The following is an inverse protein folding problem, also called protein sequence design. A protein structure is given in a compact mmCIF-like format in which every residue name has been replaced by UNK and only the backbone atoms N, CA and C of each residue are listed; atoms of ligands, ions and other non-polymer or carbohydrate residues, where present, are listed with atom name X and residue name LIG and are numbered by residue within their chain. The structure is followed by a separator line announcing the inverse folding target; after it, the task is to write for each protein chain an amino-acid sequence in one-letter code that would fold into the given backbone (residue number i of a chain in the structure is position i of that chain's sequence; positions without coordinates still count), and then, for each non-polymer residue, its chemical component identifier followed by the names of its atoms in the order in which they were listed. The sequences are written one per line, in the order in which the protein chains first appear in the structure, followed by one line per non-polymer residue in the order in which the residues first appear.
data_IF_676636153173
#
_entry.id   IF_676636153173
#
_cell.length_a   1.000
_cell.length_b   1.000
_cell.length_c   1.000
_cell.angle_alpha   90.00
_cell.angle_beta   90.00
_cell.angle_gamma   90.00
#
_symmetry.space_group_name_H-M   'P 1'
#
loop_
_entity.id
_entity.type
_entity.pdbx_description
1 polymer ?
#
# COMPACT_ATOMS: atom_id res chain seq x y z
N UNK A 1 -64.74 48.23 -15.96
CA UNK A 1 -64.36 47.83 -14.68
C UNK A 1 -62.95 47.24 -15.10
N UNK A 2 -61.59 48.06 -15.05
CA UNK A 2 -60.21 48.08 -14.84
C UNK A 2 -59.67 46.23 -14.38
N UNK A 3 -59.41 45.50 -14.85
CA UNK A 3 -58.60 44.44 -14.20
C UNK A 3 -57.44 44.93 -13.85
N UNK A 4 -56.85 45.06 -12.78
CA UNK A 4 -55.70 45.12 -11.85
C UNK A 4 -54.53 44.09 -12.78
N UNK A 5 -53.89 44.43 -13.95
CA UNK A 5 -52.77 43.80 -14.29
C UNK A 5 -51.93 42.79 -13.44
N UNK A 6 -51.83 43.31 -12.36
CA UNK A 6 -50.78 43.07 -11.22
C UNK A 6 -50.60 42.15 -10.45
N UNK A 7 -52.64 42.01 -10.03
CA UNK A 7 -53.44 40.64 -9.30
C UNK A 7 -53.11 39.60 -10.07
N UNK A 8 -53.51 40.04 -11.66
CA UNK A 8 -53.37 38.62 -12.19
C UNK A 8 -51.70 37.78 -12.00
N UNK A 9 -50.82 38.87 -12.40
CA UNK A 9 -49.45 38.39 -12.11
C UNK A 9 -49.20 37.68 -11.21
N UNK A 10 -49.82 38.06 -10.26
CA UNK A 10 -49.51 37.54 -8.56
C UNK A 10 -50.02 36.23 -8.32
N UNK A 11 -51.49 35.89 -9.36
CA UNK A 11 -51.90 34.35 -8.92
C UNK A 11 -51.23 33.60 -9.70
N UNK A 12 -50.48 34.16 -11.48
CA UNK A 12 -50.54 33.25 -12.02
C UNK A 12 -48.70 32.89 -11.27
N UNK A 13 -48.23 33.72 -10.79
CA UNK A 13 -46.79 32.86 -9.47
C UNK A 13 -47.41 32.79 -8.41
N UNK A 14 -48.21 32.57 -7.70
CA UNK A 14 -48.75 31.86 -6.75
C UNK A 14 -49.49 30.36 -7.39
N UNK A 15 -49.42 30.24 -8.51
CA UNK A 15 -49.82 28.69 -9.48
C UNK A 15 -48.54 28.26 -9.65
N UNK A 16 -47.35 28.95 -10.06
CA UNK A 16 -45.85 28.18 -10.64
C UNK A 16 -45.41 27.51 -8.81
N UNK A 17 -45.68 28.12 -7.82
CA UNK A 17 -44.99 28.03 -6.72
C UNK A 17 -45.48 26.06 -5.88
N UNK A 18 -46.66 25.72 -6.44
CA UNK A 18 -46.96 24.41 -5.83
C UNK A 18 -46.96 23.10 -7.07
N UNK A 19 -46.54 23.33 -8.43
CA UNK A 19 -46.02 22.95 -9.03
C UNK A 19 -44.77 22.13 -8.28
N UNK A 20 -44.36 21.38 -7.32
CA UNK A 20 -43.55 20.59 -5.94
C UNK A 20 -43.59 19.58 -7.25
N UNK A 21 -42.26 19.19 -8.02
CA UNK A 21 -42.26 18.03 -8.88
C UNK A 21 -42.55 16.76 -7.89
N UNK A 22 -43.79 16.81 -8.08
CA UNK A 22 -43.68 15.04 -7.54
C UNK A 22 -42.90 14.52 -8.27
N UNK A 23 -41.68 13.64 -7.64
CA UNK A 23 -40.94 12.55 -7.75
C UNK A 23 -41.65 11.64 -8.19
N UNK A 24 -41.94 11.32 -8.89
CA UNK A 24 -43.06 9.98 -9.65
C UNK A 24 -41.84 8.66 -9.64
N UNK A 25 -40.99 9.41 -9.60
CA UNK A 25 -39.78 7.94 -9.85
C UNK A 25 -39.26 7.21 -8.85
N UNK A 26 -39.51 7.93 -7.51
CA UNK A 26 -39.49 7.59 -6.20
C UNK A 26 -40.59 6.21 -6.01
N UNK A 27 -41.74 5.85 -6.32
CA UNK A 27 -41.68 4.81 -5.67
C UNK A 27 -42.02 3.37 -7.44
N UNK A 28 -41.78 3.85 -8.50
CA UNK A 28 -41.33 3.15 -9.42
C UNK A 28 -39.91 2.56 -9.53
N UNK A 29 -38.87 3.18 -8.60
CA UNK A 29 -37.57 2.72 -8.37
C UNK A 29 -37.14 1.92 -7.12
N UNK A 30 -38.34 1.30 -6.53
CA UNK A 30 -37.70 0.58 -5.44
C UNK A 30 -36.88 -0.05 -5.20
N UNK A 31 -35.51 -0.34 -5.24
CA UNK A 31 -34.66 -1.16 -5.29
C UNK A 31 -34.94 -2.10 -4.38
N UNK A 32 -35.67 -3.40 -5.80
CA UNK A 32 -36.15 -4.48 -4.72
C UNK A 32 -34.26 -5.04 -3.03
N UNK A 33 -35.26 -5.78 -2.30
CA UNK A 33 -34.17 -5.92 -1.05
C UNK A 33 -33.22 -7.04 -1.92
N UNK A 34 -32.00 -6.61 -2.05
CA UNK A 34 -30.55 -7.52 -2.19
C UNK A 34 -30.07 -7.91 -1.18
N UNK A 35 -29.58 -9.33 -1.46
CA UNK A 35 -28.65 -10.14 -0.66
C UNK A 35 -27.25 -9.44 -1.03
N UNK A 36 -26.24 -8.98 -0.33
CA UNK A 36 -24.98 -8.82 -0.37
C UNK A 36 -24.29 -9.27 0.85
N UNK A 37 -23.02 -9.14 0.36
CA UNK A 37 -21.76 -9.97 1.41
C UNK A 37 -21.32 -8.98 1.92
N UNK A 38 -21.29 -8.38 3.40
CA UNK A 38 -20.78 -7.21 3.92
C UNK A 38 -19.96 -7.46 4.54
N UNK A 39 -18.92 -8.60 4.58
CA UNK A 39 -17.45 -8.96 4.56
C UNK A 39 -16.42 -7.76 3.78
N UNK A 40 -15.33 -7.49 3.67
CA UNK A 40 -14.45 -6.57 2.68
C UNK A 40 -14.40 -7.39 2.00
N UNK A 41 -14.79 -7.19 0.49
CA UNK A 41 -14.15 -7.46 -0.88
C UNK A 41 -12.86 -8.61 -1.31
N UNK A 42 -11.77 -8.28 -0.56
CA UNK A 42 -10.86 -8.65 -0.45
C UNK A 42 -10.06 -8.28 0.96
N UNK A 43 -9.35 -9.76 1.21
CA UNK A 43 -8.59 -9.85 2.75
C UNK A 43 -7.62 -10.35 2.26
N UNK A 44 -6.44 -9.34 2.29
CA UNK A 44 -4.91 -9.40 1.66
C UNK A 44 -3.55 -9.43 2.73
N UNK A 45 -4.25 -9.57 4.26
CA UNK A 45 -3.10 -9.44 5.15
C UNK A 45 -3.04 -11.13 5.44
N UNK A 46 -3.43 -12.34 4.48
CA UNK A 46 -2.79 -13.44 5.33
C UNK A 46 -1.56 -13.63 4.64
N UNK A 47 -0.68 -14.21 5.38
CA UNK A 47 0.86 -14.15 5.46
C UNK A 47 1.36 -15.86 5.84
N UNK A 48 1.71 -15.78 4.99
CA UNK A 48 2.88 -17.49 4.89
C UNK A 48 3.74 -16.90 5.32
N UNK A 49 3.92 -17.97 6.77
CA UNK A 49 5.31 -18.15 7.74
C UNK A 49 5.04 -19.47 8.01
N UNK A 50 6.46 -19.72 8.38
CA UNK A 50 7.01 -21.17 8.97
C UNK A 50 6.28 -21.59 11.03
N UNK A 51 5.76 -20.57 11.51
CA UNK A 51 5.64 -20.44 12.76
C UNK A 51 3.84 -20.56 12.55
N UNK A 52 3.31 -20.57 11.40
CA UNK A 52 1.51 -20.36 11.41
C UNK A 52 1.24 -21.04 10.61
N UNK A 53 -0.07 -22.44 11.37
CA UNK A 53 -0.18 -23.35 10.57
C UNK A 53 -1.69 -23.33 10.08
N UNK A 54 -2.20 -22.12 10.89
CA UNK A 54 -3.65 -21.96 10.00
C UNK A 54 -3.87 -20.57 10.72
N UNK A 55 -4.93 -19.90 10.07
CA UNK A 55 -5.78 -19.08 10.30
C UNK A 55 -7.74 -18.91 9.86
N UNK A 56 -8.26 -18.46 10.75
CA UNK A 56 -9.75 -17.94 10.24
C UNK A 56 -10.55 -16.70 9.35
N UNK A 57 -11.26 -16.49 9.06
CA UNK A 57 -11.84 -15.59 8.42
C UNK A 57 -13.30 -15.72 8.57
N UNK A 58 -14.12 -14.79 9.11
CA UNK A 58 -15.95 -14.46 9.11
C UNK A 58 -16.24 -14.16 8.01
N UNK A 59 -17.52 -14.97 7.15
CA UNK A 59 -17.99 -13.93 5.78
C UNK A 59 -19.33 -13.58 6.76
N UNK A 60 -19.82 -12.78 6.75
CA UNK A 60 -21.61 -12.15 7.22
C UNK A 60 -21.98 -11.65 5.52
N UNK A 61 -23.32 -11.85 5.25
CA UNK A 61 -23.81 -11.73 4.18
C UNK A 61 -25.18 -10.58 5.31
N UNK A 62 -25.98 -9.82 4.26
CA UNK A 62 -27.03 -8.90 4.59
C UNK A 62 -27.66 -8.42 3.57
N UNK A 63 -28.65 -8.15 4.22
CA UNK A 63 -30.06 -8.14 3.45
C UNK A 63 -30.05 -5.98 3.43
N UNK A 64 -30.34 -5.66 2.14
CA UNK A 64 -30.14 -3.73 2.35
C UNK A 64 -31.98 -3.77 3.20
N UNK A 65 -32.71 -4.34 3.62
CA UNK A 65 -34.29 -3.95 3.87
C UNK A 65 -34.61 -5.54 4.58
N UNK A 66 -35.16 -5.37 5.98
CA UNK A 66 -35.71 -6.67 6.73
C UNK A 66 -36.34 -7.72 5.84
N UNK A 67 -35.91 -9.12 5.96
CA UNK A 67 -36.38 -10.22 5.32
C UNK A 67 -37.76 -10.24 5.06
N UNK A 68 -38.80 -10.44 4.47
CA UNK A 68 -39.96 -10.92 4.09
C UNK A 68 -39.96 -11.86 4.53
N UNK A 69 -39.47 -13.17 3.95
CA UNK A 69 -39.54 -14.46 4.43
C UNK A 69 -38.40 -14.83 4.92
N UNK A 70 -38.02 -16.02 5.38
CA UNK A 70 -36.65 -16.54 5.30
C UNK A 70 -35.77 -16.74 3.95
N UNK A 71 -34.47 -16.59 4.40
CA UNK A 71 -33.79 -16.40 3.32
C UNK A 71 -32.61 -16.95 3.62
N UNK A 72 -32.23 -18.06 2.63
CA UNK A 72 -31.59 -19.08 2.79
C UNK A 72 -29.76 -19.00 1.66
N UNK A 73 -28.93 -18.72 2.45
CA UNK A 73 -27.72 -18.10 0.97
C UNK A 73 -26.49 -19.67 1.73
N UNK A 74 -26.40 -19.94 0.44
CA UNK A 74 -25.02 -21.01 0.42
C UNK A 74 -24.02 -20.64 -0.27
N UNK A 75 -22.66 -21.13 0.12
CA UNK A 75 -21.25 -20.46 -0.29
C UNK A 75 -20.63 -21.61 -0.46
N UNK A 76 -19.97 -21.06 -1.53
CA UNK A 76 -19.08 -22.17 -1.70
C UNK A 76 -17.47 -21.43 -2.19
N UNK A 77 -16.15 -22.62 -1.78
CA UNK A 77 -15.31 -21.85 -1.99
C UNK A 77 -15.09 -21.96 -2.94
N UNK A 78 -14.37 -21.50 -4.44
CA UNK A 78 -13.57 -21.62 -5.54
C UNK A 78 -12.23 -21.23 -5.75
N UNK A 79 -10.96 -21.98 -6.10
CA UNK A 79 -9.52 -21.74 -6.51
C UNK A 79 -9.28 -21.67 -7.67
N UNK A 80 -10.55 -22.38 -8.30
CA UNK A 80 -10.27 -22.13 -9.95
C UNK A 80 -10.54 -20.65 -10.33
N UNK A 81 -11.37 -19.76 -9.71
CA UNK A 81 -11.45 -18.36 -9.86
C UNK A 81 -10.59 -17.73 -10.17
N UNK A 82 -9.28 -18.14 -9.42
CA UNK A 82 -8.23 -17.26 -9.50
C UNK A 82 -7.77 -16.47 -10.67
N UNK A 83 -8.02 -17.09 -11.62
CA UNK A 83 -7.83 -16.49 -12.89
C UNK A 83 -8.80 -15.08 -13.26
N UNK A 84 -10.09 -14.92 -13.09
CA UNK A 84 -10.60 -13.98 -12.62
C UNK A 84 -10.12 -12.98 -11.50
N UNK A 85 -10.20 -13.39 -10.45
CA UNK A 85 -9.35 -12.65 -9.45
C UNK A 85 -8.16 -11.56 -10.25
N UNK A 86 -7.17 -12.41 -10.57
CA UNK A 86 -6.29 -11.88 -11.44
C UNK A 86 -6.77 -10.32 -12.55
N UNK A 87 -7.56 -11.24 -12.93
CA UNK A 87 -8.16 -9.72 -14.29
C UNK A 87 -8.57 -8.95 -13.46
N UNK A 88 -9.09 -9.10 -12.64
CA UNK A 88 -9.74 -7.60 -11.40
C UNK A 88 -9.24 -6.57 -11.25
N UNK A 89 -8.27 -7.51 -10.25
CA UNK A 89 -7.06 -6.78 -9.41
C UNK A 89 -5.34 -6.49 -10.19
N UNK A 90 -5.49 -6.83 -11.22
CA UNK A 90 -3.99 -7.33 -11.83
C UNK A 90 -3.02 -8.01 -11.38
N UNK A 91 -3.13 -9.17 -10.60
CA UNK A 91 -2.54 -9.78 -10.00
C UNK A 91 -2.07 -11.01 -10.80
N UNK A 92 -1.12 -12.18 -9.72
CA UNK A 92 -0.90 -13.21 -10.29
C UNK A 92 -1.30 -14.22 -9.73
N UNK A 93 -1.84 -14.26 -8.88
CA UNK A 93 -1.64 -15.19 -7.67
C UNK A 93 -2.54 -16.45 -8.52
N UNK A 94 -2.23 -17.68 -7.21
CA UNK A 94 -2.74 -19.02 -7.94
C UNK A 94 -3.80 -19.17 -6.92
N UNK A 95 -4.91 -20.44 -7.22
CA UNK A 95 -5.76 -20.99 -6.62
C UNK A 95 -5.08 -21.61 -4.98
N UNK A 96 -5.83 -21.39 -3.99
CA UNK A 96 -5.49 -21.70 -2.71
C UNK A 96 -5.63 -23.61 -2.96
N UNK A 97 -4.68 -24.54 -2.92
CA UNK A 97 -4.83 -25.63 -2.72
C UNK A 97 -6.29 -26.45 -1.74
N UNK A 98 -7.04 -27.04 -2.02
CA UNK A 98 -7.64 -27.99 -1.58
C UNK A 98 -7.51 -28.39 -0.52
N UNK A 99 -6.17 -28.88 -0.34
CA UNK A 99 -5.83 -29.26 1.30
C UNK A 99 -5.59 -27.80 2.11
N UNK A 100 -5.14 -26.74 2.19
CA UNK A 100 -5.15 -25.59 2.95
C UNK A 100 -6.66 -24.77 3.16
N UNK A 101 -7.89 -25.16 2.76
CA UNK A 101 -9.03 -24.54 3.67
C UNK A 101 -10.03 -25.79 3.88
N UNK A 102 -11.17 -25.21 5.02
CA UNK A 102 -12.33 -25.60 5.22
C UNK A 102 -13.47 -25.04 5.14
N UNK A 103 -14.48 -25.17 4.71
CA UNK A 103 -15.81 -24.14 5.12
C UNK A 103 -16.54 -25.43 5.81
N UNK A 104 -16.43 -25.72 7.44
CA UNK A 104 -18.17 -26.97 8.02
C UNK A 104 -19.09 -26.01 7.99
N UNK A 105 -19.52 -25.08 7.67
CA UNK A 105 -21.13 -24.27 7.65
C UNK A 105 -20.50 -23.30 6.48
N UNK A 106 -21.46 -23.82 5.69
CA UNK A 106 -22.14 -23.30 4.41
C UNK A 106 -22.99 -22.62 3.69
N UNK A 107 -23.94 -22.35 4.96
CA UNK A 107 -24.94 -21.73 5.17
C UNK A 107 -25.14 -20.41 6.01
N UNK A 108 -25.70 -19.49 5.47
CA UNK A 108 -26.55 -18.49 6.48
C UNK A 108 -28.22 -18.35 5.91
N UNK A 109 -28.60 -18.61 7.08
CA UNK A 109 -29.61 -18.17 7.41
C UNK A 109 -30.01 -17.19 7.97
N UNK A 110 -31.16 -15.92 7.17
CA UNK A 110 -31.90 -14.81 7.51
C UNK A 110 -33.17 -15.16 7.92
N UNK A 111 -33.37 -15.04 9.31
CA UNK A 111 -34.98 -15.29 9.54
C UNK A 111 -35.63 -13.61 9.25
N UNK A 112 -36.89 -14.29 9.22
CA UNK A 112 -37.88 -13.00 8.72
C UNK A 112 -37.59 -12.08 9.88
N UNK A 113 -37.97 -10.69 9.38
CA UNK A 113 -37.50 -9.17 10.00
C UNK A 113 -36.71 -9.11 10.09
N UNK A 114 -35.30 -9.95 10.08
CA UNK A 114 -33.97 -9.76 10.12
C UNK A 114 -33.33 -9.30 8.84
N UNK A 115 -32.31 -8.27 8.97
CA UNK A 115 -31.66 -8.02 8.38
C UNK A 115 -30.07 -9.03 8.28
N UNK A 116 -29.59 -9.45 8.51
CA UNK A 116 -28.48 -10.26 9.59
C UNK A 116 -28.88 -12.01 9.55
N UNK A 117 -28.42 -12.94 9.34
CA UNK A 117 -28.12 -14.29 9.63
C UNK A 117 -27.43 -14.59 11.03
N UNK A 118 -26.78 -15.87 11.18
CA UNK A 118 -25.51 -16.32 10.85
C UNK A 118 -24.46 -16.36 10.36
N UNK A 119 -23.33 -16.18 10.73
CA UNK A 119 -22.49 -15.95 9.54
C UNK A 119 -21.42 -17.25 9.44
N UNK A 120 -21.00 -17.31 8.42
CA UNK A 120 -20.33 -18.61 7.92
C UNK A 120 -18.25 -18.62 8.13
N UNK A 121 -17.38 -19.36 8.51
CA UNK A 121 -15.85 -19.41 8.77
C UNK A 121 -15.83 -20.45 7.78
N UNK A 122 -14.74 -19.51 7.63
CA UNK A 122 -13.45 -20.41 6.72
C UNK A 122 -12.04 -20.46 7.43
N UNK A 123 -11.94 -21.72 7.52
CA UNK A 123 -10.56 -22.08 7.91
C UNK A 123 -9.26 -22.35 7.11
N UNK A 124 -8.32 -21.89 7.08
CA UNK A 124 -7.63 -22.32 6.64
C UNK A 124 -6.07 -23.08 7.29
N UNK A 125 -5.81 -23.90 6.27
CA UNK A 125 -4.84 -25.22 7.77
C UNK A 125 -3.60 -25.37 6.47
N UNK A 126 -2.55 -25.87 7.62
CA UNK A 126 -1.56 -26.14 6.91
C UNK A 126 -0.79 -25.05 6.16
N UNK A 127 -1.25 -23.64 6.38
CA UNK A 127 -0.64 -21.90 5.15
C UNK A 127 0.83 -22.10 5.82
N UNK A 128 1.53 -22.85 6.62
CA UNK A 128 3.46 -22.51 6.71
C UNK A 128 3.33 -23.78 5.59
N UNK A 129 3.26 -24.36 5.02
CA UNK A 129 3.46 -25.33 3.95
C UNK A 129 3.13 -24.72 2.49
N UNK A 130 2.49 -23.69 2.57
CA UNK A 130 2.49 -23.08 1.10
C UNK A 130 3.71 -22.38 0.78
N UNK A 131 4.43 -22.53 -0.66
CA UNK A 131 5.53 -22.11 -1.11
C UNK A 131 5.17 -20.27 -0.84
N UNK A 132 6.17 -19.71 -0.25
CA UNK A 132 6.37 -18.14 0.50
C UNK A 132 6.63 -17.24 -1.18
N UNK A 133 6.95 -17.87 -2.36
CA UNK A 133 7.49 -16.99 -3.38
C UNK A 133 6.32 -17.11 -4.06
N UNK A 134 4.76 -17.68 -3.95
CA UNK A 134 3.48 -17.82 -4.45
C UNK A 134 2.64 -16.78 -3.70
N UNK A 135 1.88 -16.09 -4.20
CA UNK A 135 0.59 -15.75 -3.92
C UNK A 135 -0.49 -16.93 -4.16
N UNK A 136 -1.53 -17.12 -3.23
CA UNK A 136 -2.36 -17.61 -3.36
C UNK A 136 -3.78 -16.76 -2.80
N UNK A 137 -4.77 -17.43 -3.67
CA UNK A 137 -6.37 -16.60 -3.71
C UNK A 137 -7.29 -17.60 -3.32
N UNK A 138 -8.16 -17.51 -2.78
CA UNK A 138 -9.53 -18.01 -1.98
C UNK A 138 -10.48 -17.70 -2.63
N UNK A 139 -10.99 -17.69 -3.78
CA UNK A 139 -12.57 -17.03 -3.89
C UNK A 139 -13.56 -17.98 -2.74
N UNK A 140 -14.53 -17.02 -2.30
CA UNK A 140 -15.63 -17.53 -1.74
C UNK A 140 -16.80 -16.73 -2.34
N UNK A 141 -17.96 -17.66 -2.88
CA UNK A 141 -18.56 -16.91 -3.85
C UNK A 141 -19.74 -17.60 -3.17
N UNK A 142 -20.88 -16.83 -3.28
CA UNK A 142 -22.52 -17.53 -2.87
C UNK A 142 -23.07 -18.27 -4.41
N UNK A 143 -23.08 -19.03 -3.91
CA UNK A 143 -23.90 -20.62 -4.79
C UNK A 143 -25.23 -20.30 -5.10
N UNK A 144 -25.64 -20.09 -4.13
CA UNK A 144 -27.37 -19.96 -4.41
C UNK A 144 -27.85 -18.79 -2.92
N UNK A 145 -29.14 -18.16 -3.96
CA UNK A 145 -29.55 -17.55 -2.97
C UNK A 145 -31.14 -18.45 -3.08
N UNK A 146 -31.99 -17.96 -2.05
CA UNK A 146 -33.68 -18.53 -1.92
C UNK A 146 -34.64 -17.29 -1.14
N UNK A 147 -35.14 -16.77 -1.36
CA UNK A 147 -36.23 -15.93 -0.75
C UNK A 147 -35.84 -14.08 -1.48
N UNK A 148 -34.70 -14.31 -1.99
CA UNK A 148 -34.19 -12.66 -2.15
C UNK A 148 -33.32 -12.72 -3.43
N UNK A 149 -32.97 -11.80 -4.13
CA UNK A 149 -32.83 -11.79 -5.31
C UNK A 149 -30.78 -11.26 -4.42
N UNK A 150 -29.76 -11.53 -5.21
CA UNK A 150 -28.36 -11.15 -5.24
C UNK A 150 -28.08 -10.20 -5.83
N UNK A 151 -26.93 -9.26 -4.69
CA UNK A 151 -26.75 -8.01 -5.61
C UNK A 151 -25.20 -8.39 -6.31
N UNK A 152 -24.85 -9.05 -7.75
CA UNK A 152 -23.99 -9.65 -8.05
C UNK A 152 -22.65 -8.97 -8.00
N UNK A 153 -22.46 -7.55 -7.82
CA UNK A 153 -21.58 -6.61 -8.11
C UNK A 153 -20.44 -7.21 -6.11
N UNK A 154 -21.39 -7.62 -5.41
CA UNK A 154 -21.51 -8.55 -3.98
C UNK A 154 -21.12 -9.44 -4.10
N UNK A 155 -21.44 -10.67 -5.16
CA UNK A 155 -20.97 -11.88 -4.47
C UNK A 155 -20.14 -12.68 -4.42
N UNK A 156 -18.74 -12.46 -3.94
CA UNK A 156 -17.61 -13.12 -4.23
C UNK A 156 -16.49 -11.74 -3.53
N UNK A 157 -16.39 -12.62 -1.85
CA UNK A 157 -15.19 -12.24 -1.39
C UNK A 157 -13.61 -13.29 -1.68
N UNK A 158 -12.47 -12.52 -1.81
CA UNK A 158 -11.21 -13.26 -2.40
C UNK A 158 -10.27 -13.35 -0.91
N UNK A 159 -9.44 -14.04 -0.27
CA UNK A 159 -8.76 -14.28 0.54
C UNK A 159 -7.57 -14.87 -0.10
N UNK A 160 -6.22 -13.86 -0.10
CA UNK A 160 -4.96 -13.38 -0.22
C UNK A 160 -4.26 -13.87 0.41
N UNK A 161 -3.03 -14.38 0.06
CA UNK A 161 -1.89 -15.60 0.75
C UNK A 161 -1.10 -14.80 0.31
N UNK A 162 -0.01 -14.18 1.08
CA UNK A 162 1.69 -13.70 0.15
C UNK A 162 2.60 -13.52 0.98
N UNK A 163 3.41 -14.29 0.90
CA UNK A 163 5.07 -14.70 1.56
C UNK A 163 4.97 -13.65 2.35
N UNK A 164 5.11 -14.33 3.92
CA UNK A 164 5.50 -12.88 4.48
C UNK A 164 7.31 -13.18 4.45
N UNK A 165 7.66 -11.77 3.44
CA UNK A 165 8.88 -11.80 3.59
C UNK A 165 9.42 -11.36 5.18
N UNK A 166 9.93 -12.77 5.02
CA UNK A 166 10.74 -12.44 6.71
C UNK A 166 12.69 -12.11 6.20
N UNK A 167 12.72 -10.81 6.83
CA UNK A 167 14.03 -10.19 6.41
C UNK A 167 14.46 -10.83 7.76
N UNK A 168 15.61 -11.38 7.31
CA UNK A 168 16.89 -12.22 8.73
C UNK A 168 18.11 -11.26 8.60
N UNK A 169 18.16 -10.75 7.88
CA UNK A 169 19.86 -10.35 7.60
C UNK A 169 19.42 -9.09 7.05
N UNK A 170 19.92 -7.78 7.38
CA UNK A 170 19.92 -6.54 7.19
C UNK A 170 21.33 -6.28 7.16
N UNK A 171 21.59 -4.64 6.58
CA UNK A 171 22.72 -4.13 6.72
C UNK A 171 22.62 -2.41 7.50
N UNK A 172 23.95 -2.75 8.46
CA UNK A 172 23.80 -1.66 9.15
C UNK A 172 25.34 -1.32 8.05
N UNK A 173 24.65 0.42 7.69
CA UNK A 173 25.64 1.18 6.58
C UNK A 173 26.31 2.33 7.31
N UNK A 174 26.62 2.17 8.68
CA UNK A 174 27.31 3.20 9.44
C UNK A 174 28.68 3.14 8.89
N UNK A 175 29.05 4.76 8.50
CA UNK A 175 30.41 4.60 7.67
C UNK A 175 30.34 4.11 6.63
N UNK A 176 29.83 3.56 5.96
CA UNK A 176 29.27 2.94 4.73
C UNK A 176 28.81 3.27 3.45
N UNK A 177 29.36 4.08 2.65
CA UNK A 177 29.00 4.55 1.13
C UNK A 177 28.81 3.59 0.26
N UNK A 178 27.66 3.68 -0.37
CA UNK A 178 27.32 3.10 -2.14
C UNK A 178 27.11 4.06 -2.99
N UNK A 179 28.25 3.75 -3.96
CA UNK A 179 27.92 4.82 -5.00
C UNK A 179 26.88 3.79 -6.02
N UNK A 180 26.29 4.70 -6.88
CA UNK A 180 24.92 4.42 -7.68
C UNK A 180 25.15 4.31 -8.86
N UNK A 181 25.83 3.29 -9.48
CA UNK A 181 26.24 3.45 -11.06
C UNK A 181 25.27 2.84 -11.51
N UNK A 182 24.45 3.40 -12.23
CA UNK A 182 22.84 3.50 -13.14
C UNK A 182 23.47 2.41 -14.07
N UNK A 183 22.33 0.71 -14.31
CA UNK A 183 22.61 0.52 -15.14
C UNK A 183 22.20 1.16 -16.52
N UNK A 184 22.52 0.85 -17.71
CA UNK A 184 22.27 1.24 -19.31
C UNK A 184 20.91 0.46 -19.17
N UNK A 185 20.13 -0.01 -18.55
CA UNK A 185 18.97 -0.79 -18.67
C UNK A 185 17.96 0.26 -18.52
N UNK A 186 18.16 1.10 -17.56
CA UNK A 186 17.11 2.22 -16.80
C UNK A 186 17.28 3.48 -17.13
N UNK A 187 16.54 4.38 -18.03
CA UNK A 187 16.54 5.73 -17.70
C UNK A 187 16.57 6.78 -16.33
N UNK A 188 17.43 7.22 -15.77
CA UNK A 188 17.69 7.97 -14.84
C UNK A 188 17.36 9.19 -15.44
N UNK A 189 16.86 9.76 -16.42
CA UNK A 189 17.40 11.51 -16.83
C UNK A 189 16.21 11.78 -17.03
N UNK A 190 16.32 13.44 -16.54
CA UNK A 190 14.93 13.86 -16.70
C UNK A 190 13.72 13.47 -16.47
N UNK A 191 14.09 12.76 -15.05
CA UNK A 191 12.38 12.09 -14.44
C UNK A 191 11.15 13.23 -13.65
N UNK A 192 10.52 13.06 -13.90
CA UNK A 192 9.34 13.61 -13.81
C UNK A 192 8.76 13.23 -12.10
N UNK A 193 8.36 11.94 -12.49
CA UNK A 193 8.13 11.58 -11.38
C UNK A 193 9.02 10.38 -10.56
N UNK A 194 9.10 10.45 -9.10
CA UNK A 194 10.28 9.48 -8.36
C UNK A 194 9.40 9.52 -7.26
N UNK A 195 9.28 7.52 -6.83
CA UNK A 195 9.45 7.67 -5.48
C UNK A 195 10.53 6.49 -4.99
N UNK A 196 11.18 6.54 -3.56
CA UNK A 196 11.88 6.10 -3.19
C UNK A 196 11.55 5.61 -1.46
N UNK A 197 11.39 4.07 -1.47
CA UNK A 197 10.81 3.51 -0.21
C UNK A 197 12.51 2.86 0.38
N UNK A 198 12.38 2.84 1.98
CA UNK A 198 13.58 1.60 2.20
C UNK A 198 12.58 1.80 3.74
N UNK A 199 13.12 0.41 4.26
CA UNK A 199 13.29 0.23 6.04
C UNK A 199 14.13 0.97 6.58
N UNK A 200 14.39 1.75 7.67
CA UNK A 200 15.34 2.29 8.47
C UNK A 200 15.30 2.20 9.46
N UNK A 201 16.33 1.75 10.54
CA UNK A 201 16.77 1.71 11.82
C UNK A 201 17.78 2.48 12.46
N UNK A 202 18.11 3.53 13.01
CA UNK A 202 19.12 3.79 14.12
C UNK A 202 19.04 3.80 15.25
N UNK A 203 20.16 3.64 15.79
CA UNK A 203 20.17 3.36 17.28
C UNK A 203 20.50 4.89 17.94
N UNK A 204 21.10 5.85 16.99
CA UNK A 204 21.04 7.30 17.49
C UNK A 204 21.31 7.88 16.72
N UNK A 205 20.37 9.06 15.94
CA UNK A 205 20.25 10.37 15.22
C UNK A 205 21.11 10.96 15.42
N UNK A 206 21.71 11.32 17.09
CA UNK A 206 22.72 12.35 17.07
C UNK A 206 24.43 11.69 17.14
N UNK A 207 24.65 10.47 16.80
CA UNK A 207 25.74 9.95 17.15
C UNK A 207 26.90 10.78 16.60
N UNK A 208 27.72 11.54 17.64
CA UNK A 208 29.07 11.93 17.62
C UNK A 208 29.58 12.43 16.06
N UNK A 209 29.03 12.20 15.09
CA UNK A 209 29.26 12.84 13.94
C UNK A 209 30.00 13.84 13.78
N UNK A 210 30.01 15.13 14.19
CA UNK A 210 30.27 16.44 14.05
C UNK A 210 29.52 17.36 13.07
N UNK A 211 28.00 16.17 12.61
CA UNK A 211 27.52 16.69 11.58
C UNK A 211 25.64 16.73 11.71
N UNK A 212 24.94 17.29 11.76
CA UNK A 212 23.38 17.16 11.93
C UNK A 212 22.72 16.42 11.18
N UNK A 213 23.20 15.87 9.75
CA UNK A 213 22.78 15.20 8.77
C UNK A 213 22.64 13.78 8.61
N UNK A 214 22.06 12.55 8.15
CA UNK A 214 22.09 11.70 7.91
C UNK A 214 21.51 11.15 6.39
N UNK A 215 22.54 10.78 5.69
CA UNK A 215 21.73 10.32 3.90
C UNK A 215 21.44 9.53 3.84
N UNK A 216 19.82 9.29 3.36
CA UNK A 216 19.37 7.95 3.08
C UNK A 216 19.85 7.56 1.31
N UNK A 217 19.34 8.18 0.69
CA UNK A 217 19.61 7.98 -1.04
C UNK A 217 19.78 9.28 -1.56
N UNK A 218 20.70 9.32 -2.60
CA UNK A 218 20.21 10.54 -3.65
C UNK A 218 21.42 11.29 -4.44
N UNK A 219 21.22 12.50 -4.51
CA UNK A 219 22.41 13.71 -5.05
C UNK A 219 22.10 14.49 -3.90
N UNK A 220 23.44 14.75 -3.19
CA UNK A 220 23.22 16.68 -3.17
C UNK A 220 23.22 17.89 -3.74
N UNK A 221 22.08 18.54 -3.31
CA UNK A 221 21.74 19.88 -3.86
C UNK A 221 20.91 19.61 -5.02
N UNK A 222 20.39 18.10 -5.49
CA UNK A 222 19.61 18.01 -6.31
C UNK A 222 18.30 17.05 -6.26
N UNK A 223 18.44 15.61 -5.94
CA UNK A 223 17.65 14.89 -5.03
C UNK A 223 18.30 13.98 -4.46
N UNK A 224 17.88 14.26 -2.76
CA UNK A 224 18.56 13.25 -1.59
C UNK A 224 17.37 13.30 -0.40
N UNK A 225 17.37 12.19 -0.08
CA UNK A 225 16.47 11.57 1.09
C UNK A 225 17.41 11.73 2.24
N UNK A 226 17.20 12.56 3.15
CA UNK A 226 18.39 12.67 4.38
C UNK A 226 17.30 12.89 5.43
N UNK A 227 18.06 12.73 6.71
CA UNK A 227 17.46 12.60 8.05
C UNK A 227 18.04 13.63 9.28
N UNK A 228 17.31 14.66 9.33
CA UNK A 228 18.17 15.67 10.12
C UNK A 228 18.76 16.94 9.51
N UNK A 229 18.84 18.16 9.93
CA UNK A 229 19.81 19.37 9.25
C UNK A 229 20.30 20.50 10.04
N UNK A 230 20.51 21.24 10.21
CA UNK A 230 21.16 22.48 11.07
C UNK A 230 19.82 22.96 11.83
N UNK A 231 19.07 23.37 10.76
CA UNK A 231 17.32 24.11 11.28
C UNK A 231 15.89 23.22 11.61
N UNK A 232 16.48 22.11 11.70
CA UNK A 232 15.39 21.07 11.61
C UNK A 232 16.26 19.71 12.98
N UNK A 233 15.01 18.88 13.43
CA UNK A 233 15.54 18.06 14.24
C UNK A 233 16.11 17.02 13.49
N UNK A 234 17.36 15.96 14.45
CA UNK A 234 18.13 15.49 13.88
C UNK A 234 17.56 13.86 13.64
N UNK A 235 16.13 13.86 13.93
CA UNK A 235 15.39 12.45 13.57
C UNK A 235 14.33 12.84 12.28
N UNK A 236 14.24 14.23 11.59
CA UNK A 236 13.53 14.33 10.87
C UNK A 236 13.63 14.13 9.24
N UNK A 237 12.73 13.58 8.84
CA UNK A 237 13.33 13.53 7.27
C UNK A 237 13.32 14.60 6.39
N UNK A 238 13.96 14.64 5.44
CA UNK A 238 14.16 15.90 4.41
C UNK A 238 14.24 15.65 3.05
N UNK A 239 13.81 15.72 2.31
CA UNK A 239 13.86 16.00 0.62
C UNK A 239 14.51 17.13 0.54
N UNK A 240 15.46 16.90 -0.18
CA UNK A 240 16.29 18.07 -1.28
C UNK A 240 15.64 17.92 -2.24
N UNK A 241 15.25 18.92 -3.18
CA UNK A 241 14.46 18.68 -4.69
C UNK A 241 14.78 19.57 -5.26
N UNK A 242 14.25 20.08 -6.29
CA UNK A 242 14.80 21.17 -7.40
C UNK A 242 13.95 22.37 -6.64
N UNK A 243 12.62 22.13 -5.98
CA UNK A 243 11.60 23.01 -5.26
C UNK A 243 12.04 23.19 -3.72
N UNK A 244 13.49 23.22 -3.62
CA UNK A 244 13.96 23.69 -2.27
C UNK A 244 13.33 21.99 -1.46
N UNK A 245 14.04 22.28 0.00
CA UNK A 245 13.84 21.24 1.08
C UNK A 245 12.43 21.70 1.73
N UNK A 246 12.16 20.15 1.84
CA UNK A 246 10.53 19.74 2.14
C UNK A 246 10.73 18.75 2.86
N UNK A 247 9.84 18.45 3.87
CA UNK A 247 9.03 19.47 4.42
C UNK A 247 9.88 20.10 5.50
N UNK A 248 8.77 21.73 5.86
CA UNK A 248 9.64 22.45 6.81
C UNK A 248 10.12 22.30 7.80
N UNK A 249 10.75 22.70 8.46
CA UNK A 249 11.29 22.26 9.72
C UNK A 249 10.17 21.71 11.17
N UNK A 250 9.80 20.58 11.48
CA UNK A 250 9.10 19.86 12.69
C UNK A 250 7.71 20.25 11.67
N UNK A 251 7.36 20.24 10.84
CA UNK A 251 6.01 19.99 9.85
C UNK A 251 6.40 18.19 9.45
N UNK A 252 6.81 17.29 10.01
CA UNK A 252 6.76 15.91 9.94
C UNK A 252 7.22 15.47 11.37
N UNK A 253 6.87 14.59 11.93
CA UNK A 253 6.88 13.71 12.81
C UNK A 253 9.18 13.14 12.90
N UNK A 254 9.25 12.87 13.57
CA UNK A 254 10.44 12.44 13.74
C UNK A 254 10.51 11.05 14.22
N UNK A 255 12.19 10.43 13.03
CA UNK A 255 11.85 8.83 12.93
C UNK A 255 12.49 8.38 14.50
N UNK A 256 11.58 7.79 15.25
CA UNK A 256 12.48 6.96 16.56
C UNK A 256 13.62 6.46 16.29
N UNK A 257 14.05 5.68 17.40
CA UNK A 257 15.23 5.14 17.50
C UNK A 257 15.29 3.63 18.31
N UNK A 258 16.01 2.95 17.70
CA UNK A 258 15.90 1.15 18.09
C UNK A 258 14.33 0.69 17.06
N UNK A 259 13.62 1.40 16.38
CA UNK A 259 12.57 0.69 16.00
C UNK A 259 12.49 1.28 14.17
N UNK A 260 12.38 -0.03 13.68
CA UNK A 260 12.15 -0.11 11.83
C UNK A 260 10.95 1.21 11.58
N UNK A 261 11.41 1.88 10.82
CA UNK A 261 10.09 2.48 10.03
C UNK A 261 10.64 2.45 8.49
N UNK A 262 9.50 2.26 8.09
CA UNK A 262 9.36 1.97 6.70
C UNK A 262 9.04 3.60 6.36
N UNK A 263 10.04 4.29 5.65
CA UNK A 263 9.63 5.54 4.90
C UNK A 263 9.80 5.32 3.60
N UNK A 264 8.55 5.96 2.69
CA UNK A 264 8.66 6.25 1.42
C UNK A 264 7.94 8.09 0.98
N UNK A 265 9.01 8.38 0.00
CA UNK A 265 8.73 9.78 -0.48
C UNK A 265 8.11 9.86 -1.97
N UNK A 266 7.54 10.17 -2.10
CA UNK A 266 6.69 10.78 -3.49
C UNK A 266 7.19 12.28 -3.76
N UNK A 267 7.59 12.11 -5.19
CA UNK A 267 7.81 13.71 -5.69
C UNK A 267 7.25 13.34 -6.83
N UNK A 268 6.37 13.68 -7.59
CA UNK A 268 5.70 13.86 -8.98
C UNK A 268 6.03 15.09 -9.12
N UNK A 269 6.13 15.85 -10.75
CA UNK A 269 6.12 17.26 -11.34
C UNK A 269 5.35 16.90 -12.17
N UNK A 270 4.40 15.65 -12.19
CA UNK A 270 3.45 16.04 -13.43
C UNK A 270 2.18 16.51 -12.59
N UNK A 271 1.97 15.92 -11.24
CA UNK A 271 0.77 16.11 -10.11
C UNK A 271 0.99 17.29 -9.53
N UNK A 272 2.50 17.45 -9.36
CA UNK A 272 2.80 18.84 -8.38
C UNK A 272 3.14 18.26 -6.81
N UNK A 273 2.82 16.82 -6.62
CA UNK A 273 2.83 16.22 -5.45
C UNK A 273 3.88 15.58 -5.03
N UNK A 274 4.13 16.41 -3.46
CA UNK A 274 5.25 15.76 -2.65
C UNK A 274 4.50 15.07 -1.48
N UNK A 275 4.90 13.78 -0.95
CA UNK A 275 4.63 13.00 -0.11
C UNK A 275 4.97 12.80 0.44
N UNK A 276 5.12 12.62 1.98
CA UNK A 276 6.47 11.53 2.64
C UNK A 276 4.82 10.38 3.54
N UNK A 277 5.72 9.19 3.89
CA UNK A 277 4.74 8.53 4.02
C UNK A 277 6.19 7.48 5.00
N UNK A 278 5.56 7.29 6.56
CA UNK A 278 6.35 6.60 7.88
C UNK A 278 4.67 5.38 8.22
N UNK A 279 5.68 3.84 7.82
CA UNK A 279 5.10 2.72 8.08
C UNK A 279 3.43 2.98 7.48
N UNK A 280 4.02 3.42 5.86
CA UNK A 280 2.28 3.22 5.00
C UNK A 280 1.53 4.54 5.64
N UNK A 281 1.46 5.52 6.28
CA UNK A 281 0.59 6.47 6.50
C UNK A 281 1.55 7.99 6.41
N UNK A 282 0.49 8.92 5.57
CA UNK A 282 0.71 10.23 4.98
C UNK A 282 0.89 10.96 6.80
N UNK A 283 2.30 11.29 6.43
CA UNK A 283 2.68 12.45 8.12
C UNK A 283 3.19 13.50 7.37
N UNK A 284 3.24 14.28 6.02
CA UNK A 284 3.31 15.27 5.42
C UNK A 284 3.12 15.26 3.99
N UNK A 285 2.54 16.16 2.98
CA UNK A 285 2.23 16.29 2.02
C UNK A 285 1.95 17.78 1.28
N UNK A 286 2.55 17.85 0.10
CA UNK A 286 2.33 19.42 -0.83
C UNK A 286 1.95 19.26 -1.97
N UNK A 287 1.56 20.41 -2.67
CA UNK A 287 1.41 20.21 -4.46
C UNK A 287 2.76 21.19 -4.49
N UNK A 288 3.87 21.27 -4.10
CA UNK A 288 5.54 21.57 -4.57
C UNK A 288 6.21 21.42 -5.52
N UNK A 289 6.05 19.91 -6.01
CA UNK A 289 6.61 19.41 -6.74
C UNK A 289 6.66 20.34 -8.57
N UNK A 290 7.91 20.05 -9.09
CA UNK A 290 8.21 20.34 -10.35
C UNK A 290 9.58 20.73 -11.19
N UNK A 291 9.64 20.15 -12.15
CA UNK A 291 10.56 20.15 -12.68
C UNK A 291 11.26 19.06 -13.57
N UNK A 292 12.36 18.18 -12.98
CA UNK A 292 12.80 16.95 -13.38
C UNK A 292 13.93 16.77 -12.14
N UNK A 293 14.35 15.39 -12.57
CA UNK A 293 15.61 15.50 -11.62
C UNK A 293 16.11 14.32 -12.73
N UNK A 294 17.54 14.35 -12.65
CA UNK A 294 18.22 13.22 -13.39
C UNK A 294 19.25 12.59 -12.13
N UNK A 295 19.31 11.54 -12.36
CA UNK A 295 20.10 10.29 -10.79
C UNK A 295 21.67 9.83 -11.12
N UNK A 296 21.64 10.53 -12.76
CA UNK A 296 22.85 9.43 -13.20
C UNK A 296 24.00 9.69 -12.97
N UNK A 297 24.14 10.56 -12.04
CA UNK A 297 25.59 11.60 -11.76
C UNK A 297 25.61 11.71 -10.39
N UNK A 298 27.35 11.11 -8.95
CA UNK A 298 27.38 10.95 -7.85
C UNK A 298 25.65 10.95 -7.01
N UNK A 299 25.11 10.16 -7.15
CA UNK A 299 23.67 9.18 -6.47
C UNK A 299 24.57 8.32 -5.66
N UNK A 300 24.13 8.40 -4.37
CA UNK A 300 24.89 7.48 -3.32
C UNK A 300 23.51 6.57 -2.73
N UNK A 301 23.56 5.66 -2.01
CA UNK A 301 23.34 5.65 -0.49
C UNK A 301 24.32 5.63 0.51
N UNK A 302 23.66 5.85 2.03
CA UNK A 302 23.93 5.99 3.42
C UNK A 302 25.11 7.31 3.06
N UNK A 303 25.13 8.39 2.22
CA UNK A 303 26.36 9.13 2.06
C UNK A 303 26.15 10.06 0.85
N UNK A 304 26.48 11.46 1.29
CA UNK A 304 26.31 12.80 0.95
C UNK A 304 27.47 13.92 1.11
N UNK A 305 27.74 14.32 -0.31
CA UNK A 305 28.95 15.22 0.06
C UNK A 305 30.29 14.92 0.97
N UNK A 306 29.72 14.95 2.13
CA UNK A 306 31.36 14.47 3.21
C UNK A 306 31.11 13.12 3.96
N UNK A 307 32.14 12.45 4.65
CA UNK A 307 32.38 11.16 5.34
C UNK A 307 31.59 11.95 6.32
N UNK A 308 30.95 12.67 7.36
CA UNK A 308 30.55 13.13 8.33
C UNK A 308 28.66 12.49 8.11
N UNK A 309 28.03 12.18 7.08
CA UNK A 309 26.94 12.32 6.68
C UNK A 309 26.18 11.33 6.37
N UNK A 310 27.07 10.23 6.86
CA UNK A 310 26.68 8.67 6.29
C UNK A 310 25.48 8.00 7.26
N UNK A 311 24.40 7.00 6.67
CA UNK A 311 22.86 6.57 7.91
C UNK A 311 23.73 6.19 9.32
N UNK A 312 23.04 6.33 10.37
CA UNK A 312 23.55 6.20 10.99
C UNK A 312 23.07 4.65 11.81
N UNK A 313 22.87 3.26 10.90
CA UNK A 313 22.12 2.55 11.58
C UNK A 313 21.64 1.81 10.47
N UNK A 314 20.84 0.72 10.18
CA UNK A 314 20.34 -0.09 9.68
C UNK A 314 19.68 -0.02 8.40
N UNK A 315 19.83 -0.29 6.81
CA UNK A 315 18.62 -0.03 6.17
C UNK A 315 18.30 -2.14 5.29
N UNK A 316 17.25 -1.66 4.84
CA UNK A 316 16.78 -2.50 4.00
C UNK A 316 15.80 -2.07 3.27
N UNK A 317 16.03 -2.78 2.03
CA UNK A 317 13.97 -2.72 1.34
C UNK A 317 14.15 -1.77 -0.04
N UNK A 318 15.72 -0.82 0.31
CA UNK A 318 15.39 0.56 -0.61
C UNK A 318 15.35 0.08 -1.97
N UNK A 319 13.92 0.52 -2.31
CA UNK A 319 13.72 0.79 -3.79
C UNK A 319 13.47 2.20 -4.49
N UNK A 320 13.79 2.46 -5.73
CA UNK A 320 13.86 3.48 -6.28
C UNK A 320 12.35 3.16 -7.49
N UNK A 321 11.39 3.96 -8.08
CA UNK A 321 10.68 4.04 -8.58
C UNK A 321 10.95 5.19 -9.73
N UNK A 322 10.19 5.34 -10.95
CA UNK A 322 9.86 6.63 -12.29
C UNK A 322 8.32 6.76 -12.08
N UNK A 323 7.40 6.37 -11.19
CA UNK A 323 5.99 5.92 -10.98
C UNK A 323 5.83 6.52 -9.29
N UNK A 324 4.51 7.19 -9.14
CA UNK A 324 4.14 7.67 -8.13
C UNK A 324 3.69 5.99 -7.42
N UNK A 325 3.85 6.02 -6.61
CA UNK A 325 3.32 4.86 -5.29
C UNK A 325 2.02 5.51 -4.79
N UNK A 326 0.93 4.50 -4.72
CA UNK A 326 -0.27 5.24 -4.01
C UNK A 326 0.28 4.67 -2.26
N UNK A 327 -1.00 5.18 -1.55
CA UNK A 327 -0.65 4.56 -0.46
C UNK A 327 -0.71 3.60 -0.02
N UNK A 328 -1.97 2.55 -0.44
CA UNK A 328 -2.03 1.72 -0.15
C UNK A 328 -1.28 0.17 -1.08
N UNK A 329 -0.64 0.57 -1.99
CA UNK A 329 0.52 -0.05 -2.59
C UNK A 329 2.19 0.31 -1.50
N UNK A 330 2.29 1.28 -0.95
CA UNK A 330 2.76 1.36 -0.34
C UNK A 330 3.24 0.39 1.04
N UNK A 331 1.63 0.68 1.48
CA UNK A 331 1.04 0.25 3.39
C UNK A 331 1.22 -1.60 3.18
N UNK A 332 0.98 -1.62 2.06
CA UNK A 332 0.82 -3.43 1.58
C UNK A 332 2.23 -4.16 1.05
N UNK A 333 3.24 -3.33 0.98
CA UNK A 333 4.22 -4.23 0.39
C UNK A 333 5.55 -3.66 1.03
N UNK A 334 5.75 -2.78 2.29
CA UNK A 334 6.77 -2.47 2.74
C UNK A 334 8.19 -3.12 3.63
N UNK A 335 7.52 -4.63 3.04
CA UNK A 335 8.70 -6.03 3.53
C UNK A 335 9.11 -6.46 2.39
N UNK A 336 8.81 -6.53 1.54
CA UNK A 336 8.84 -7.00 -0.05
C UNK A 336 7.86 -6.23 -1.08
N UNK A 337 8.43 -6.36 -2.32
CA UNK A 337 7.65 -6.36 -3.30
C UNK A 337 7.77 -7.05 -4.68
N UNK A 338 6.93 -7.11 -5.78
CA UNK A 338 7.51 -8.25 -6.92
C UNK A 338 8.77 -7.31 -7.79
N UNK A 339 9.63 -7.84 -8.24
CA UNK A 339 10.79 -7.20 -8.91
C UNK A 339 10.49 -6.87 -10.44
N UNK A 340 9.47 -7.43 -10.22
CA UNK A 340 9.02 -7.49 -11.88
C UNK A 340 7.81 -6.56 -11.89
N UNK A 341 7.49 -5.89 -10.76
CA UNK A 341 6.61 -4.70 -10.47
C UNK A 341 6.99 -3.24 -11.62
N UNK A 342 5.83 -3.08 -12.57
CA UNK A 342 6.27 -2.23 -13.52
C UNK A 342 6.60 -0.60 -12.74
N UNK A 343 8.03 -0.01 -13.36
CA UNK A 343 8.45 1.41 -12.92
C UNK A 343 9.33 1.65 -11.56
N UNK A 344 9.71 -0.45 -11.37
CA UNK A 344 10.67 -0.10 -10.27
C UNK A 344 11.97 0.14 -11.43
N UNK A 345 12.90 1.14 -11.01
CA UNK A 345 14.13 1.52 -11.51
C UNK A 345 15.32 0.33 -10.42
N UNK A 346 15.18 0.48 -9.34
CA UNK A 346 16.32 -0.54 -9.00
C UNK A 346 15.48 -0.89 -7.19
N UNK A 347 16.00 -2.25 -6.86
CA UNK A 347 16.02 -2.82 -5.60
C UNK A 347 16.77 -3.29 -4.96
N UNK A 348 17.31 -2.84 -3.57
CA UNK A 348 18.67 -3.34 -3.05
C UNK A 348 18.02 -3.41 -1.91
N UNK A 349 18.07 -5.07 -1.53
CA UNK A 349 17.41 -5.91 -0.39
C UNK A 349 18.16 -5.52 0.84
N UNK A 350 19.42 -5.43 0.79
CA UNK A 350 20.59 -5.38 1.85
C UNK A 350 20.09 -6.49 2.66
N UNK A 351 20.14 -7.35 2.25
CA UNK A 351 19.78 -8.90 3.06
C UNK A 351 20.98 -9.91 2.62
N UNK A 352 21.85 -9.66 1.82
CA UNK A 352 23.32 -10.42 1.54
C UNK A 352 24.07 -11.52 2.26
N UNK A 353 24.07 -10.31 4.03
CA UNK A 353 24.97 -11.59 4.80
C UNK A 353 26.43 -11.42 5.14
N UNK A 354 27.10 -11.02 4.02
CA UNK A 354 28.40 -11.23 3.45
C UNK A 354 28.48 -10.24 2.64
N UNK A 355 30.27 -9.64 2.80
CA UNK A 355 30.54 -8.71 1.46
C UNK A 355 30.45 -7.24 1.50
N UNK A 356 30.41 -6.93 0.28
CA UNK A 356 30.07 -5.71 0.28
C UNK A 356 29.55 -5.20 -1.09
N UNK A 357 28.88 -5.74 -1.54
CA UNK A 357 28.14 -6.16 -3.05
C UNK A 357 26.79 -6.61 -2.29
N UNK A 358 26.16 -5.35 -3.17
CA UNK A 358 24.77 -5.77 -3.05
C UNK A 358 23.84 -5.82 -4.26
N UNK A 359 22.93 -6.41 -4.03
CA UNK A 359 22.75 -7.00 -5.60
C UNK A 359 21.27 -6.35 -5.82
N UNK A 360 21.08 -6.10 -7.24
CA UNK A 360 19.75 -5.60 -7.59
C UNK A 360 18.82 -6.05 -7.56
N UNK A 361 17.97 -6.30 -6.98
CA UNK A 361 16.53 -7.60 -6.67
C UNK A 361 15.78 -7.00 -8.57
N UNK A 362 15.60 -5.85 -8.85
CA UNK A 362 14.62 -5.95 -9.78
C UNK A 362 15.00 -6.21 -11.16
N UNK A 363 16.29 -6.73 -11.18
CA UNK A 363 16.93 -7.99 -12.59
C UNK A 363 17.21 -6.60 -13.39
N UNK A 364 17.10 -4.98 -13.42
CA UNK A 364 17.60 -4.27 -14.00
C UNK A 364 19.25 -4.11 -14.44
N UNK A 365 19.99 -4.51 -13.03
CA UNK A 365 21.43 -4.80 -12.83
C UNK A 365 22.11 -3.42 -12.32
N UNK A 366 22.15 -2.58 -11.20
CA UNK A 366 22.35 -1.49 -10.95
C UNK A 366 22.44 -2.18 -9.49
N UNK A 367 23.35 -2.95 -9.85
CA UNK A 367 24.54 -3.70 -8.51
C UNK A 367 24.86 -2.52 -7.45
N UNK A 368 25.52 -2.54 -6.53
CA UNK A 368 26.07 -1.66 -5.80
C UNK A 368 27.17 -1.98 -4.61
N UNK A 369 28.45 -1.52 -4.61
CA UNK A 369 29.72 -1.63 -4.25
C UNK A 369 30.10 -1.06 -2.94
N UNK A 370 29.57 -1.23 -1.94
CA UNK A 370 29.75 -0.38 -0.97
C UNK A 370 31.78 0.15 -0.80
N UNK A 371 31.45 1.49 -0.50
CA UNK A 371 33.20 2.04 -0.24
C UNK A 371 33.97 0.96 1.04
N UNK A 372 33.28 0.12 1.95
CA UNK A 372 33.45 -1.24 3.10
C UNK A 372 32.49 -2.05 3.22
N UNK A 373 32.97 -2.89 4.07
CA UNK A 373 31.77 -4.00 4.21
C UNK A 373 30.90 -3.25 5.13
N UNK A 374 29.49 -3.42 5.12
CA UNK A 374 28.85 -2.95 6.00
C UNK A 374 29.06 -4.28 7.06
N UNK A 375 28.85 -3.69 8.46
CA UNK A 375 28.11 -4.63 9.40
C UNK A 375 26.67 -5.71 8.98
N UNK A 376 26.17 -6.87 9.38
CA UNK A 376 25.51 -7.48 8.77
C UNK A 376 25.04 -8.27 10.03
N UNK A 377 23.37 -7.71 10.43
CA UNK A 377 22.92 -8.05 11.53
C UNK A 377 21.66 -8.54 11.61
N UNK A 378 21.52 -9.35 12.04
CA UNK A 378 20.33 -10.65 11.92
C UNK A 378 19.13 -10.11 13.21
N UNK A 379 18.05 -10.33 12.15
CA UNK A 379 16.72 -9.65 12.50
C UNK A 379 15.49 -10.61 12.61
N UNK A 380 14.42 -10.39 12.42
CA UNK A 380 13.07 -10.94 12.13
C UNK A 380 12.43 -10.03 12.24
N UNK A 381 11.97 -9.58 10.73
CA UNK A 381 11.04 -8.41 10.06
C UNK A 381 9.60 -9.39 8.95
N UNK A 382 8.52 -9.22 9.77
CA UNK A 382 8.27 -7.80 10.66
C UNK A 382 8.26 -8.28 12.08
N UNK A 383 8.79 -7.84 13.03
CA UNK A 383 8.66 -7.88 14.45
C UNK A 383 7.24 -8.28 15.07
#
# INVERSE_FOLDING_TARGET
MKFDKTKLMLFLLAGLAFAGCENEDTEEHHFGNKLYISSAPVSDDLLIRDDITGDSRTISARLALPAAEQVTVTFECRPNMAAQYNMIYGDNAVGLPEANFEMPEKVITIGQGNVTGNDVVVNFLNTNQLDGDLRYVLPVTIASVQGVDLLESSRTVYFVFKGAALINVVANIAEVAFPVNWSSAVNVSGLKTITVEALVRSRDWEAGRGNALSSVFGIEGSFLIRIGDADRPRNQLQLVNPNGNWPSPNAAPGLPVNEWVHIAVVWDATTGDRIYYQNGEVVASDNGASGSVSLGYNCYVGYSYDNTRWLPGEISELRVWNVQRTQEQIASSMYTVDPATPGLLAYWKFNEGSGNQIMDASGNGTNLTGSGTPEWVNVELPE
#
